data_IF_593826551951
#
_entry.id   IF_593826551951
#
_cell.length_a   1.000
_cell.length_b   1.000
_cell.length_c   1.000
_cell.angle_alpha   90.00
_cell.angle_beta   90.00
_cell.angle_gamma   90.00
#
_symmetry.space_group_name_H-M   'P 1'
#
loop_
_entity.id
_entity.type
_entity.pdbx_description
1 polymer ?
#
# COMPACT_ATOMS: atom_id res chain seq x y z
N UNK A 1 -16.33 15.92 -13.42
CA UNK A 1 -15.30 15.36 -13.52
C UNK A 1 -15.47 13.69 -13.46
N UNK A 2 -14.63 13.09 -13.43
CA UNK A 2 -14.65 11.60 -13.37
C UNK A 2 -13.75 11.23 -12.04
N UNK A 3 -14.54 11.53 -10.94
CA UNK A 3 -13.64 11.53 -9.37
C UNK A 3 -13.55 9.95 -9.26
N UNK A 4 -13.27 8.83 -10.06
CA UNK A 4 -13.38 7.98 -10.04
C UNK A 4 -11.15 7.48 -10.05
N UNK A 5 -10.87 8.17 -11.42
CA UNK A 5 -9.58 8.31 -11.73
C UNK A 5 -8.55 8.80 -10.86
N UNK A 6 -8.13 8.35 -9.68
CA UNK A 6 -6.74 8.52 -8.80
C UNK A 6 -5.53 9.29 -10.14
N UNK A 7 -5.42 10.82 -9.73
CA UNK A 7 -4.32 11.15 -10.44
C UNK A 7 -2.52 10.99 -9.73
N UNK A 8 -1.44 11.63 -10.53
CA UNK A 8 -0.22 11.52 -9.61
C UNK A 8 -0.53 12.21 -8.12
N UNK A 9 -1.02 13.40 -8.34
CA UNK A 9 -0.99 14.06 -7.55
C UNK A 9 -2.18 13.24 -6.41
N UNK A 10 -2.68 12.86 -6.50
CA UNK A 10 -3.61 11.89 -5.36
C UNK A 10 -2.70 10.59 -4.52
N UNK A 11 -1.42 10.26 -5.02
CA UNK A 11 -0.27 9.77 -4.74
C UNK A 11 1.10 10.42 -4.64
N UNK A 12 0.99 11.48 -4.69
CA UNK A 12 2.59 12.22 -3.97
C UNK A 12 2.49 11.81 -2.28
N UNK A 13 4.17 11.96 -2.19
CA UNK A 13 4.55 11.21 -0.47
C UNK A 13 3.82 12.28 0.58
N UNK A 14 3.37 13.57 -0.16
CA UNK A 14 3.08 14.35 0.90
C UNK A 14 1.60 14.87 0.95
N UNK A 15 0.82 13.64 0.40
CA UNK A 15 -0.43 13.59 0.60
C UNK A 15 -0.73 12.13 1.62
N UNK A 16 -0.20 12.85 2.64
CA UNK A 16 -0.36 11.83 3.79
C UNK A 16 -1.47 11.04 4.29
N UNK A 17 -2.94 11.49 3.81
CA UNK A 17 -4.05 11.03 3.81
C UNK A 17 -3.74 9.51 2.80
N UNK A 18 -3.43 9.66 2.17
CA UNK A 18 -3.52 8.49 1.04
C UNK A 18 -2.75 7.47 1.54
N UNK A 19 -1.67 7.66 2.02
CA UNK A 19 -0.64 6.78 2.20
C UNK A 19 -0.42 6.22 3.46
N UNK A 20 -1.17 7.08 4.50
CA UNK A 20 -2.23 6.58 5.71
C UNK A 20 -3.02 5.96 5.55
N UNK A 21 -3.76 5.89 4.73
CA UNK A 21 -4.55 4.86 4.43
C UNK A 21 -4.26 3.69 3.43
N UNK A 22 -3.47 3.51 2.99
CA UNK A 22 -2.81 2.49 1.74
C UNK A 22 -1.98 1.96 2.74
N UNK A 23 -1.06 2.37 3.63
CA UNK A 23 -0.30 1.58 4.27
C UNK A 23 -0.99 0.78 5.63
N UNK A 24 -1.83 1.49 6.33
CA UNK A 24 -2.90 0.99 7.29
C UNK A 24 -3.63 0.04 6.73
N UNK A 25 -4.24 -0.13 5.67
CA UNK A 25 -5.72 -1.18 4.87
C UNK A 25 -5.09 -1.74 4.31
N UNK A 26 -3.74 -1.20 3.60
CA UNK A 26 -3.86 -2.36 1.89
C UNK A 26 -2.32 -3.18 2.56
N UNK A 27 -1.41 -3.05 3.44
CA UNK A 27 -0.34 -3.81 3.68
C UNK A 27 -1.12 -4.66 5.50
N UNK A 28 -0.30 -5.84 5.29
CA UNK A 28 -0.47 -6.77 6.29
C UNK A 28 0.82 -7.11 6.76
N UNK A 29 1.02 -6.45 7.98
CA UNK A 29 1.94 -6.54 9.24
C UNK A 29 1.47 -7.03 10.69
N UNK A 30 2.27 -7.78 11.60
CA UNK A 30 1.47 -8.10 12.79
C UNK A 30 2.83 -7.91 13.31
N UNK A 31 2.86 -6.81 15.00
CA UNK A 31 3.99 -6.99 15.87
C UNK A 31 3.50 -8.11 17.02
N UNK A 32 3.95 -9.72 16.55
CA UNK A 32 4.29 -10.43 18.03
C UNK A 32 4.44 -10.13 19.46
N UNK A 33 5.13 -9.20 19.68
CA UNK A 33 5.50 -9.29 20.83
C UNK A 33 4.44 -7.99 21.65
N UNK A 34 3.48 -7.35 20.95
CA UNK A 34 2.83 -6.32 21.20
C UNK A 34 1.24 -6.56 21.00
N UNK A 35 1.19 -7.92 20.05
CA UNK A 35 -0.04 -8.33 19.58
C UNK A 35 -0.65 -7.32 18.48
N UNK A 36 -0.34 -6.42 17.74
CA UNK A 36 -1.12 -5.83 17.32
C UNK A 36 -1.07 -5.47 15.78
N UNK A 37 -1.87 -5.29 14.98
CA UNK A 37 -1.92 -5.15 13.84
C UNK A 37 -0.98 -4.07 13.41
N UNK A 38 -0.57 -3.87 11.72
CA UNK A 38 0.07 -2.77 11.77
C UNK A 38 -0.64 -1.38 11.49
N UNK A 39 -1.75 -1.41 11.69
CA UNK A 39 -2.51 0.04 11.63
C UNK A 39 -2.48 0.68 13.30
N UNK A 40 -2.78 -0.43 14.07
CA UNK A 40 -2.64 -0.30 15.68
C UNK A 40 -1.37 0.15 15.79
N UNK A 41 0.03 -0.80 15.19
CA UNK A 41 1.13 -0.34 15.65
C UNK A 41 1.92 0.76 14.89
N UNK A 42 1.39 1.65 13.83
CA UNK A 42 1.38 2.80 13.34
C UNK A 42 0.84 3.94 14.54
N UNK A 43 -0.52 2.88 15.01
CA UNK A 43 -1.19 4.59 16.01
C UNK A 43 -0.31 4.36 17.42
N UNK A 44 0.69 3.26 17.34
CA UNK A 44 1.25 4.04 19.19
C UNK A 44 2.53 4.21 18.93
N UNK A 45 3.37 4.45 17.25
CA UNK A 45 4.10 4.83 17.08
C UNK A 45 4.33 6.64 16.35
N UNK A 46 3.41 6.64 15.53
CA UNK A 46 2.87 7.82 14.89
C UNK A 46 1.67 8.69 15.77
N UNK A 47 2.21 9.62 15.76
CA UNK A 47 0.61 10.72 16.29
C UNK A 47 0.07 11.48 14.89
N UNK A 48 -1.07 10.29 14.63
CA UNK A 48 -1.80 10.19 13.07
C UNK A 48 -3.23 11.28 13.21
N UNK A 49 -3.28 12.02 14.35
CA UNK A 49 -4.10 12.96 14.30
C UNK A 49 -3.16 14.72 14.33
N UNK A 50 -1.57 14.62 14.67
CA UNK A 50 -0.88 15.75 14.73
C UNK A 50 -0.67 15.83 12.80
N UNK A 51 -0.46 15.01 12.33
CA UNK A 51 0.06 14.67 10.84
C UNK A 51 -1.28 15.00 9.73
N UNK A 52 -2.54 14.29 9.92
CA UNK A 52 -3.79 14.60 9.37
C UNK A 52 -4.90 14.54 10.04
N UNK A 53 -5.26 15.64 10.98
CA UNK A 53 -6.55 16.11 12.30
C UNK A 53 -7.60 15.41 11.33
N UNK A 54 -7.76 15.94 9.76
CA UNK A 54 -9.34 15.52 9.51
C UNK A 54 -9.33 14.09 8.36
N UNK A 55 -8.60 12.79 8.86
CA UNK A 55 -7.98 12.09 8.05
C UNK A 55 -9.68 11.23 8.00
N UNK A 56 -9.78 11.29 8.55
CA UNK A 56 -11.82 10.36 8.71
C UNK A 56 -12.71 11.08 7.38
N UNK A 57 -13.02 12.73 7.52
CA UNK A 57 -13.81 13.29 6.63
C UNK A 57 -13.12 13.13 5.34
N UNK A 58 -11.48 12.79 4.88
CA UNK A 58 -11.22 12.69 3.40
C UNK A 58 -11.50 11.06 3.71
N UNK A 59 -11.12 10.25 4.25
CA UNK A 59 -11.58 8.52 4.25
C UNK A 59 -13.28 8.57 3.56
N UNK A 60 -14.06 9.41 4.73
CA UNK A 60 -15.74 8.68 4.50
C UNK A 60 -15.52 9.51 2.49
N UNK A 61 -15.13 10.90 2.54
CA UNK A 61 -15.31 11.15 0.72
C UNK A 61 -13.98 10.24 0.11
N UNK A 62 -13.52 9.01 0.57
CA UNK A 62 -12.33 8.52 -0.43
C UNK A 62 -13.22 7.32 -0.96
N UNK A 63 -14.05 6.51 -0.07
CA UNK A 63 -14.58 5.40 0.28
C UNK A 63 -16.02 5.63 0.59
N UNK A 64 -17.14 6.87 0.01
CA UNK A 64 -18.17 6.66 0.05
C UNK A 64 -19.09 5.61 -0.58
N UNK A 65 -20.17 5.89 -0.07
CA UNK A 65 -21.19 4.52 -1.17
C UNK A 65 -21.91 4.77 -2.32
N UNK A 66 -21.49 6.05 -3.11
CA UNK A 66 -21.71 6.34 -4.27
C UNK A 66 -20.16 5.97 -4.88
N UNK A 67 -19.09 5.92 -3.99
CA UNK A 67 -17.64 5.47 -4.63
C UNK A 67 -16.93 4.88 -4.32
N UNK A 68 -16.18 3.67 -4.85
CA UNK A 68 -16.01 2.93 -3.76
C UNK A 68 -16.64 1.11 -3.74
N UNK A 69 -17.39 1.38 -4.85
CA UNK A 69 -18.03 0.16 -4.91
C UNK A 69 -18.30 -0.63 -5.93
N UNK A 70 -18.42 -2.11 -6.07
CA UNK A 70 -17.86 -2.97 -6.82
C UNK A 70 -17.46 -2.61 -8.71
N UNK A 71 -19.10 -1.48 -8.91
CA UNK A 71 -19.06 -1.14 -10.00
C UNK A 71 -18.33 0.38 -9.99
N UNK A 72 -17.93 0.65 -8.91
CA UNK A 72 -17.83 2.37 -9.04
C UNK A 72 -16.47 2.46 -8.16
N UNK A 73 -15.32 2.00 -8.63
CA UNK A 73 -14.14 1.66 -7.47
C UNK A 73 -12.98 3.00 -7.77
N UNK A 74 -12.29 3.82 -6.87
CA UNK A 74 -11.47 4.38 -7.20
C UNK A 74 -10.68 3.54 -7.81
N UNK A 75 -10.15 4.66 -8.78
CA UNK A 75 -8.57 3.57 -10.00
C UNK A 75 -7.27 4.72 -9.92
N UNK A 76 -6.58 3.87 -9.59
CA UNK A 76 -4.75 4.44 -10.23
C UNK A 76 -4.72 2.96 -11.44
N UNK A 77 -4.82 4.21 -12.38
CA UNK A 77 -3.81 3.12 -14.03
C UNK A 77 -2.99 4.01 -14.28
N UNK A 78 -1.84 3.14 -15.28
CA UNK A 78 -0.90 3.92 -15.81
C UNK A 78 -0.34 2.58 -16.82
N UNK A 79 -0.23 3.23 -17.78
CA UNK A 79 1.29 2.76 -18.57
C UNK A 79 3.30 2.85 -17.92
N UNK A 80 3.46 1.85 -18.13
CA UNK A 80 4.68 1.77 -17.66
C UNK A 80 5.60 1.31 -19.08
N UNK A 81 5.58 0.60 -19.83
CA UNK A 81 5.83 0.33 -20.62
C UNK A 81 4.81 0.08 -22.56
N UNK A 82 5.56 -0.01 -23.40
CA UNK A 82 4.23 -0.05 -24.18
C UNK A 82 3.34 -1.63 -23.81
N UNK A 83 4.30 -2.73 -23.15
CA UNK A 83 4.00 -3.88 -23.26
C UNK A 83 3.37 -4.27 -21.89
N UNK A 84 3.64 -3.17 -20.66
CA UNK A 84 2.79 -3.48 -19.16
C UNK A 84 2.37 -1.93 -19.14
N UNK A 85 0.95 -2.37 -18.26
CA UNK A 85 0.36 -1.16 -17.73
C UNK A 85 -0.10 -2.14 -16.29
N UNK A 86 -0.71 -1.39 -15.10
CA UNK A 86 -1.02 -1.69 -13.97
C UNK A 86 -2.20 -0.81 -14.16
N UNK A 87 -3.20 -1.24 -12.60
CA UNK A 87 -4.16 -0.82 -12.32
C UNK A 87 -4.80 -1.53 -10.74
N UNK A 88 -4.94 -0.66 -10.13
CA UNK A 88 -5.06 -1.31 -8.40
C UNK A 88 -6.56 -0.17 -8.56
N UNK A 89 -7.55 -1.14 -8.08
CA UNK A 89 -9.28 -0.42 -7.70
C UNK A 89 -9.26 -0.75 -5.97
N UNK A 90 -9.53 0.43 -5.82
CA UNK A 90 -9.70 0.61 -4.53
C UNK A 90 -11.48 0.37 -4.06
N UNK A 91 -12.34 -0.69 -3.81
CA UNK A 91 -13.74 -0.98 -3.11
C UNK A 91 -13.46 -0.54 -1.61
N UNK A 92 -14.81 -0.21 -1.07
CA UNK A 92 -14.99 -0.25 0.42
C UNK A 92 -14.87 -1.59 0.88
N UNK A 93 -14.75 -2.53 0.74
CA UNK A 93 -14.38 -4.07 0.78
C UNK A 93 -12.96 -4.33 0.56
N UNK A 94 -12.42 -3.97 -0.49
CA UNK A 94 -10.89 -4.73 -0.75
C UNK A 94 -10.36 -3.64 -2.04
N UNK A 95 -9.13 -4.24 -2.01
CA UNK A 95 -8.28 -3.50 -2.78
C UNK A 95 -8.20 -4.30 -3.98
N UNK A 96 -8.11 -4.28 -5.19
CA UNK A 96 -7.81 -5.61 -6.19
C UNK A 96 -6.50 -4.49 -6.81
N UNK A 97 -5.62 -5.87 -7.37
CA UNK A 97 -4.55 -5.33 -8.18
C UNK A 97 -4.44 -6.12 -9.78
N UNK A 98 -4.10 -5.40 -10.94
CA UNK A 98 -4.26 -5.81 -12.18
C UNK A 98 -2.83 -5.33 -12.86
N UNK A 99 -2.19 -6.19 -13.40
CA UNK A 99 -0.76 -5.89 -14.71
C UNK A 99 -1.43 -6.34 -15.63
N UNK A 100 -1.29 -5.93 -16.78
CA UNK A 100 -1.80 -5.69 -18.25
C UNK A 100 -2.89 -6.16 -18.67
N UNK A 101 -4.19 -6.21 -17.75
CA UNK A 101 -5.36 -5.86 -17.54
C UNK A 101 -5.77 -7.83 -16.92
N UNK A 102 -4.67 -8.17 -16.60
CA UNK A 102 -4.53 -9.41 -15.73
C UNK A 102 -4.90 -9.40 -14.81
N UNK A 103 -6.23 -9.67 -13.77
CA UNK A 103 -5.97 -9.96 -11.75
C UNK A 103 -4.77 -10.32 -11.88
N UNK A 104 -3.92 -9.38 -10.84
CA UNK A 104 -3.14 -10.35 -10.36
C UNK A 104 -3.29 -10.70 -8.09
N UNK A 105 -4.45 -10.39 -7.86
CA UNK A 105 -4.55 -10.59 -6.11
C UNK A 105 -5.56 -9.45 -5.56
N UNK A 106 -5.91 -9.71 -4.19
CA UNK A 106 -6.79 -8.48 -3.51
C UNK A 106 -6.24 -8.98 -2.13
N UNK A 107 -6.74 -7.45 -1.77
CA UNK A 107 -6.18 -7.04 0.21
C UNK A 107 -7.71 -7.09 0.46
N UNK A 108 -8.22 -8.02 0.67
CA UNK A 108 -10.02 -8.14 1.13
C UNK A 108 -9.99 -9.15 1.84
N UNK A 109 -11.32 -9.75 1.99
CA UNK A 109 -11.90 -10.92 3.22
C UNK A 109 -11.60 -12.74 2.51
N UNK A 110 -11.20 -12.30 1.15
CA UNK A 110 -10.59 -13.30 0.70
C UNK A 110 -9.32 -13.32 0.01
N UNK A 111 -8.67 -12.54 0.75
CA UNK A 111 -7.09 -12.17 0.46
C UNK A 111 -6.62 -13.35 -0.64
N UNK A 112 -5.43 -12.86 -1.43
CA UNK A 112 -5.09 -13.43 -2.60
C UNK A 112 -3.47 -12.47 -2.71
N UNK A 113 -2.97 -12.99 -2.39
CA UNK A 113 -1.08 -12.04 -2.74
C UNK A 113 0.24 -12.74 -2.91
N UNK A 114 1.22 -12.24 -2.28
CA UNK A 114 2.57 -12.84 -3.38
C UNK A 114 2.66 -13.31 -4.70
N UNK A 115 1.96 -12.69 -5.90
CA UNK A 115 2.48 -12.57 -7.26
C UNK A 115 3.58 -12.42 -7.77
N UNK A 116 3.93 -11.20 -7.19
CA UNK A 116 5.58 -10.76 -7.31
C UNK A 116 6.20 -11.55 -6.12
N UNK A 117 7.51 -11.26 -7.42
CA UNK A 117 8.72 -11.69 -6.38
C UNK A 117 9.43 -10.58 -5.69
N UNK A 118 10.33 -10.41 -4.80
CA UNK A 118 11.04 -9.28 -4.35
C UNK A 118 11.92 -8.78 -5.63
N UNK A 119 12.34 -9.56 -6.56
CA UNK A 119 12.99 -8.87 -7.72
C UNK A 119 12.12 -8.42 -8.89
N UNK A 120 11.27 -9.06 -9.39
CA UNK A 120 10.42 -8.14 -9.62
C UNK A 120 9.62 -6.73 -9.22
N UNK A 121 9.47 -6.81 -8.09
CA UNK A 121 9.81 -5.28 -7.56
C UNK A 121 10.12 -4.77 -7.34
N UNK A 122 11.59 -5.09 -7.40
CA UNK A 122 12.42 -4.27 -7.40
C UNK A 122 13.07 -3.57 -8.49
N UNK A 123 12.19 -3.93 -9.76
CA UNK A 123 12.47 -3.41 -11.50
C UNK A 123 11.42 -2.74 -11.70
N UNK A 124 10.67 -2.56 -10.28
CA UNK A 124 9.39 -1.15 -10.60
C UNK A 124 9.81 0.04 -10.04
N UNK A 125 11.37 0.16 -8.84
CA UNK A 125 12.45 0.99 -8.31
C UNK A 125 12.11 2.36 -8.89
N UNK A 126 12.49 2.21 -9.84
CA UNK A 126 12.46 3.40 -10.86
C UNK A 126 10.95 4.39 -10.67
N UNK A 127 10.30 3.81 -10.41
CA UNK A 127 8.95 4.29 -9.99
C UNK A 127 8.56 4.04 -8.62
N UNK A 128 8.61 5.16 -7.78
CA UNK A 128 8.75 4.81 -6.43
C UNK A 128 7.68 4.71 -5.32
N UNK A 129 6.71 5.29 -6.16
CA UNK A 129 5.25 5.47 -5.82
C UNK A 129 4.79 3.81 -6.17
N UNK A 130 5.17 3.47 -7.40
CA UNK A 130 4.39 2.05 -7.84
C UNK A 130 5.33 1.05 -6.69
N UNK A 131 6.64 0.95 -6.48
CA UNK A 131 7.19 0.18 -5.47
C UNK A 131 6.23 0.38 -4.41
N UNK A 132 5.58 0.82 -3.64
CA UNK A 132 4.73 0.97 -2.21
C UNK A 132 3.63 0.26 -2.75
N UNK A 133 3.03 1.00 -3.75
CA UNK A 133 1.71 0.60 -3.90
C UNK A 133 1.64 -1.22 -4.88
N UNK A 134 2.90 -1.51 -5.09
CA UNK A 134 2.62 -3.35 -5.46
C UNK A 134 3.17 -4.27 -4.53
N UNK A 135 3.66 -3.72 -3.10
CA UNK A 135 4.06 -4.27 -2.34
C UNK A 135 3.41 -5.33 -1.78
N UNK A 136 2.33 -4.85 -1.44
CA UNK A 136 1.12 -5.99 -0.93
C UNK A 136 1.25 -7.19 -2.13
N UNK A 137 1.32 -6.99 -2.95
CA UNK A 137 0.93 -7.75 -4.10
C UNK A 137 2.32 -9.22 -4.03
N UNK A 138 3.66 -8.68 -3.19
CA UNK A 138 5.08 -9.17 -3.08
C UNK A 138 5.10 -10.03 -2.25
N UNK A 139 5.79 -11.38 -3.04
CA UNK A 139 6.67 -12.51 -1.58
C UNK A 139 7.99 -12.25 -1.46
N UNK A 140 8.22 -12.38 -0.26
CA UNK A 140 9.72 -12.07 0.41
C UNK A 140 10.20 -13.18 0.50
N UNK A 141 11.13 -14.05 0.25
CA UNK A 141 12.04 -14.87 0.74
C UNK A 141 12.74 -14.90 2.02
N UNK A 142 12.62 -15.41 2.70
CA UNK A 142 13.43 -15.04 4.52
C UNK A 142 14.74 -14.70 4.09
N UNK A 143 15.40 -15.61 3.40
CA UNK A 143 17.16 -14.58 2.85
C UNK A 143 17.27 -13.32 1.88
N UNK A 144 16.07 -12.97 1.73
CA UNK A 144 16.16 -11.44 0.96
C UNK A 144 15.41 -10.85 1.86
N UNK A 145 14.86 -11.20 2.82
CA UNK A 145 14.13 -10.36 4.46
C UNK A 145 14.60 -8.91 4.61
N UNK A 146 16.02 -8.76 4.75
CA UNK A 146 17.16 -7.65 5.41
C UNK A 146 17.12 -6.97 4.35
N UNK A 147 17.06 -7.28 2.89
CA UNK A 147 17.48 -6.48 1.92
C UNK A 147 15.53 -5.84 1.45
N UNK A 148 15.02 -6.82 1.71
CA UNK A 148 13.46 -5.96 1.64
C UNK A 148 12.98 -4.92 2.45
N UNK A 149 13.31 -5.24 3.72
CA UNK A 149 13.54 -4.59 4.66
C UNK A 149 13.98 -2.91 4.86
N UNK A 150 15.24 -3.28 4.28
CA UNK A 150 15.79 -2.09 3.86
C UNK A 150 15.41 -0.86 2.83
N UNK A 151 14.67 -1.79 1.75
CA UNK A 151 14.16 -1.25 1.05
C UNK A 151 12.82 -0.32 1.16
N UNK A 152 11.89 -1.45 1.77
CA UNK A 152 10.75 -0.64 2.37
C UNK A 152 10.83 0.20 2.83
N UNK A 153 12.02 0.52 4.20
CA UNK A 153 12.15 1.44 5.13
C UNK A 153 12.50 2.86 4.36
N UNK A 154 13.90 2.68 3.22
CA UNK A 154 14.08 3.48 2.63
C UNK A 154 13.41 4.45 1.54
N UNK A 155 12.03 3.56 1.22
CA UNK A 155 10.88 4.27 0.71
C UNK A 155 9.52 5.16 1.86
N UNK A 156 9.45 3.99 2.85
CA UNK A 156 8.35 4.73 4.19
C UNK A 156 9.75 6.07 4.46
N UNK A 157 10.73 6.19 4.47
CA UNK A 157 11.59 8.12 5.02
C UNK A 157 10.71 8.40 3.80
N UNK A 158 10.59 8.60 3.00
CA UNK A 158 9.67 9.55 2.00
C UNK A 158 8.36 10.09 2.21
N UNK A 159 8.11 9.36 3.13
CA UNK A 159 6.59 9.65 3.50
C UNK A 159 7.11 10.43 5.38
N UNK A 160 7.08 11.76 5.05
CA UNK A 160 7.23 12.51 6.44
C UNK A 160 6.76 11.88 8.29
N UNK A 161 5.60 11.27 7.66
CA UNK A 161 4.55 11.12 9.26
C UNK A 161 5.77 9.93 9.32
N UNK A 162 5.98 8.75 8.38
CA UNK A 162 6.49 7.66 8.89
C UNK A 162 8.14 7.95 8.80
N UNK A 163 8.53 8.78 8.33
CA UNK A 163 10.23 8.57 8.42
C UNK A 163 10.60 8.40 9.73
N UNK A 164 10.40 8.78 10.47
CA UNK A 164 11.23 8.22 12.16
C UNK A 164 11.23 7.28 12.98
N UNK A 165 9.77 6.20 11.60
CA UNK A 165 9.57 5.02 12.06
C UNK A 165 9.53 3.72 10.97
N UNK A 166 10.16 4.29 10.04
CA UNK A 166 9.88 3.52 8.45
C UNK A 166 10.77 2.25 8.94
N UNK A 167 11.74 2.29 9.84
CA UNK A 167 12.59 0.77 10.06
C UNK A 167 11.70 -0.41 10.81
N UNK A 168 10.87 0.50 11.66
CA UNK A 168 9.89 -0.82 12.15
C UNK A 168 8.09 -0.82 12.05
N UNK A 169 8.21 0.25 11.26
CA UNK A 169 6.66 -0.61 10.15
C UNK A 169 7.33 -1.44 9.12
N UNK A 170 8.38 -1.51 8.41
CA UNK A 170 9.14 -2.02 6.92
C UNK A 170 9.62 -3.26 7.61
N UNK A 171 9.86 -3.93 8.58
CA UNK A 171 10.00 -4.90 9.90
C UNK A 171 8.77 -5.64 9.88
N UNK A 172 7.90 -5.07 10.52
CA UNK A 172 6.56 -5.84 10.94
C UNK A 172 5.83 -5.82 9.48
N UNK A 173 5.62 -5.06 8.26
CA UNK A 173 5.74 -5.63 6.85
C UNK A 173 6.17 -6.97 6.02
N UNK A 174 7.51 -6.85 6.59
CA UNK A 174 8.65 -8.07 6.31
C UNK A 174 8.38 -9.52 6.49
N UNK A 175 8.36 -9.12 8.13
CA UNK A 175 7.73 -10.07 8.84
C UNK A 175 6.73 -11.32 8.45
N UNK A 176 5.44 -10.58 8.17
CA UNK A 176 4.64 -11.16 7.67
C UNK A 176 4.48 -11.41 6.16
N UNK A 177 5.46 -11.19 5.51
CA UNK A 177 5.68 -11.51 3.53
C UNK A 177 6.44 -12.74 4.30
N UNK A 178 6.94 -13.36 5.01
CA UNK A 178 7.43 -14.24 4.77
C UNK A 178 6.48 -15.83 5.09
N UNK A 179 5.35 -15.78 4.11
CA UNK A 179 4.33 -16.78 4.50
C UNK A 179 4.39 -17.46 3.23
N UNK A 180 5.62 -18.27 3.27
CA UNK A 180 5.93 -19.73 2.64
C UNK A 180 7.54 -20.13 2.50
#
# INVERSE_FOLDING_TARGET
MNNQLLTKKDIEFDNLNFWHFYISYCFRGFDEQKELNIDEAIREVVDIEKHIPFFKDWYDEFCSDEVGTVENPKVIAGKLTEDISFAIEFHSSETTFFLNSKYIGNQGGHFEAWFLTLKELISFDKYEKLFLLLLPMTGVEENKRELAESLVSKKLKSISMFAKQSDYIANMYCEWLNGR
#
